data_IF_520793719567
#
_entry.id   IF_520793719567
#
_cell.length_a   1.000
_cell.length_b   1.000
_cell.length_c   1.000
_cell.angle_alpha   90.00
_cell.angle_beta   90.00
_cell.angle_gamma   90.00
#
_symmetry.space_group_name_H-M   'P 1'
#
loop_
_entity.id
_entity.type
_entity.pdbx_description
1 polymer ?
#
# COMPACT_ATOMS: atom_id res chain seq x y z
N UNK A 1 -44.54 32.29 20.93
CA UNK A 1 -43.57 32.72 19.34
C UNK A 1 -42.43 32.26 19.28
N UNK A 2 -41.75 32.02 18.45
CA UNK A 2 -40.59 31.09 18.26
C UNK A 2 -39.27 32.06 18.29
N UNK A 3 -38.27 31.64 18.97
CA UNK A 3 -36.82 31.36 17.88
C UNK A 3 -36.00 31.17 19.04
N UNK A 4 -35.72 30.04 18.16
CA UNK A 4 -34.15 29.35 18.55
C UNK A 4 -32.61 29.87 17.92
N UNK A 5 -31.67 29.78 18.69
CA UNK A 5 -30.01 29.62 18.41
C UNK A 5 -29.06 28.77 19.19
N UNK A 6 -28.66 27.55 19.36
CA UNK A 6 -27.89 27.03 18.89
C UNK A 6 -26.45 27.13 18.92
N UNK A 7 -25.98 26.31 19.90
CA UNK A 7 -24.72 25.96 20.35
C UNK A 7 -23.50 26.23 19.04
N UNK A 8 -22.77 27.35 19.19
CA UNK A 8 -21.66 27.23 18.61
C UNK A 8 -20.12 26.05 19.48
N UNK A 9 -20.62 25.06 19.29
CA UNK A 9 -19.07 23.97 19.46
C UNK A 9 -17.83 24.87 18.15
N UNK A 10 -17.31 25.31 18.56
CA UNK A 10 -15.55 25.74 18.01
C UNK A 10 -15.39 24.19 18.43
N UNK A 11 -15.14 23.19 16.97
CA UNK A 11 -14.01 22.04 16.65
C UNK A 11 -13.12 22.83 16.35
N UNK A 12 -12.07 23.15 17.04
CA UNK A 12 -10.41 23.36 16.58
C UNK A 12 -10.03 22.17 16.37
N UNK A 13 -10.08 22.27 14.50
CA UNK A 13 -9.13 21.11 14.15
C UNK A 13 -7.81 21.91 14.12
N UNK A 14 -6.98 21.69 15.21
CA UNK A 14 -5.68 21.36 15.44
C UNK A 14 -4.91 20.67 13.85
N UNK A 15 -5.06 20.77 13.14
CA UNK A 15 -4.46 20.40 12.14
C UNK A 15 -2.62 20.38 12.29
N UNK A 16 -2.21 19.16 13.46
CA UNK A 16 -0.60 19.06 14.30
C UNK A 16 -0.14 18.51 12.89
N UNK A 17 0.27 18.81 11.71
CA UNK A 17 1.36 18.43 10.84
C UNK A 17 2.52 18.78 11.98
N UNK A 18 3.42 17.44 12.73
CA UNK A 18 4.28 17.17 13.13
C UNK A 18 5.00 15.34 11.95
N UNK A 19 5.39 16.12 10.65
CA UNK A 19 6.22 15.00 10.28
C UNK A 19 7.45 15.03 10.83
N UNK A 20 7.98 15.10 12.16
CA UNK A 20 9.41 13.97 12.42
C UNK A 20 10.20 13.46 11.34
N UNK A 21 10.47 13.77 9.98
CA UNK A 21 11.32 12.42 9.12
C UNK A 21 12.43 12.49 9.74
N UNK A 22 12.46 11.42 10.82
CA UNK A 22 14.08 10.73 10.79
C UNK A 22 13.69 9.93 9.38
N UNK A 23 15.13 10.02 9.04
CA UNK A 23 15.71 8.99 7.87
C UNK A 23 15.82 7.98 7.97
N UNK A 24 14.66 7.50 7.45
CA UNK A 24 14.46 6.11 6.94
C UNK A 24 14.98 6.25 5.65
N UNK A 25 16.04 5.54 4.97
CA UNK A 25 16.73 5.84 3.39
C UNK A 25 15.36 5.20 2.37
N UNK A 26 13.79 5.92 2.21
CA UNK A 26 12.82 5.59 1.43
C UNK A 26 13.73 5.31 0.06
N UNK A 27 13.61 4.20 -0.41
CA UNK A 27 14.14 3.73 -1.38
C UNK A 27 13.56 4.51 -2.61
N UNK A 28 14.17 5.30 -3.16
CA UNK A 28 13.53 6.13 -4.63
C UNK A 28 12.42 5.27 -4.82
N UNK A 29 11.48 6.39 -5.42
CA UNK A 29 10.59 5.35 -6.04
C UNK A 29 10.93 5.18 -7.75
N UNK A 30 11.13 3.47 -7.96
CA UNK A 30 11.27 3.05 -8.99
C UNK A 30 10.49 2.93 -9.75
N UNK A 31 9.64 3.83 -9.62
CA UNK A 31 8.59 3.75 -10.85
C UNK A 31 7.44 2.49 -11.05
N UNK A 32 7.80 1.19 -11.18
CA UNK A 32 7.01 0.29 -11.53
C UNK A 32 7.78 -0.79 -10.70
N UNK A 33 6.85 -1.73 -9.96
CA UNK A 33 7.45 -3.11 -9.05
C UNK A 33 6.07 -4.01 -9.57
N UNK A 34 7.06 -4.94 -9.41
CA UNK A 34 6.08 -6.54 -9.70
C UNK A 34 5.14 -6.62 -8.90
N UNK A 35 4.12 -7.64 -8.72
CA UNK A 35 3.21 -7.96 -7.95
C UNK A 35 3.39 -9.34 -7.28
N UNK A 36 4.48 -10.08 -8.45
CA UNK A 36 4.62 -11.57 -8.11
C UNK A 36 5.96 -10.95 -7.38
N UNK A 37 6.83 -10.72 -7.07
CA UNK A 37 7.92 -10.36 -6.03
C UNK A 37 7.21 -9.76 -5.43
N UNK A 38 6.06 -8.90 -4.78
CA UNK A 38 5.64 -8.71 -3.98
C UNK A 38 5.09 -9.58 -2.77
N UNK A 39 4.37 -10.28 -3.85
CA UNK A 39 3.66 -11.64 -3.09
C UNK A 39 5.28 -12.32 -2.47
N UNK A 40 4.88 -13.35 -1.55
CA UNK A 40 6.18 -14.19 -0.59
C UNK A 40 7.08 -12.87 -0.45
N UNK A 41 7.36 -12.04 -0.23
CA UNK A 41 8.08 -11.22 -0.27
C UNK A 41 8.20 -11.53 1.16
N UNK A 42 9.99 -11.48 1.99
CA UNK A 42 10.08 -11.71 3.38
C UNK A 42 10.34 -10.31 4.55
N UNK A 43 9.28 -10.79 5.38
CA UNK A 43 9.29 -9.42 6.04
C UNK A 43 9.85 -9.71 7.49
N UNK A 44 10.59 -8.79 7.74
CA UNK A 44 11.56 -7.78 8.94
C UNK A 44 11.00 -7.39 9.92
N UNK A 45 11.68 -7.21 10.82
CA UNK A 45 10.80 -5.80 11.59
C UNK A 45 12.00 -4.91 11.46
N UNK A 46 11.49 -3.21 12.16
CA UNK A 46 12.61 -1.88 12.19
C UNK A 46 13.90 -2.18 12.44
N UNK A 47 14.27 -3.01 13.29
CA UNK A 47 15.59 -3.62 13.35
C UNK A 47 16.22 -4.86 13.43
N UNK A 48 15.47 -5.65 12.60
CA UNK A 48 16.21 -6.81 12.67
C UNK A 48 16.18 -7.58 11.39
N UNK A 49 17.21 -7.49 10.64
CA UNK A 49 16.88 -7.31 8.96
C UNK A 49 18.02 -8.76 8.90
N UNK A 50 18.03 -9.78 10.39
CA UNK A 50 18.62 -11.31 10.06
C UNK A 50 17.40 -11.76 10.27
N UNK A 51 16.15 -11.63 10.97
CA UNK A 51 15.17 -12.76 11.31
C UNK A 51 14.00 -12.57 10.23
N UNK A 52 13.19 -13.15 9.47
CA UNK A 52 12.03 -13.22 8.63
C UNK A 52 11.37 -13.42 9.88
N UNK A 53 9.93 -12.95 9.98
CA UNK A 53 8.87 -13.06 10.48
C UNK A 53 7.61 -13.34 9.86
N UNK A 54 7.92 -13.26 8.79
CA UNK A 54 6.60 -13.67 8.27
C UNK A 54 6.74 -13.29 6.26
N UNK A 55 5.64 -13.64 5.56
CA UNK A 55 5.58 -13.32 4.22
C UNK A 55 4.74 -12.69 3.76
N UNK A 56 4.94 -11.80 2.62
CA UNK A 56 3.23 -11.22 2.11
C UNK A 56 2.51 -11.87 1.29
N UNK A 57 1.22 -12.34 2.55
CA UNK A 57 0.22 -13.48 1.67
C UNK A 57 -0.84 -12.48 0.20
N UNK A 58 -0.79 -11.12 0.72
CA UNK A 58 -1.85 -10.86 0.32
C UNK A 58 -1.43 -8.95 -0.17
N UNK A 59 -2.13 -8.23 -1.46
CA UNK A 59 -1.86 -6.87 -1.45
C UNK A 59 -3.16 -6.20 -1.45
N UNK A 60 -3.84 -5.83 -0.54
CA UNK A 60 -4.89 -5.06 -0.47
C UNK A 60 -4.84 -3.84 -1.40
N UNK A 61 -5.47 -3.46 -2.21
CA UNK A 61 -5.73 -2.35 -2.90
C UNK A 61 -6.92 -1.22 -2.46
N UNK A 62 -6.74 0.06 -2.70
CA UNK A 62 -8.15 0.78 -2.27
C UNK A 62 -8.84 1.22 -3.77
N UNK A 63 -10.15 1.74 -3.49
CA UNK A 63 -10.79 2.19 -5.08
C UNK A 63 -10.02 3.22 -5.37
N UNK A 64 -8.95 3.79 -5.45
CA UNK A 64 -7.94 4.31 -6.57
C UNK A 64 -6.46 3.50 -6.70
N UNK A 65 -6.83 2.39 -6.65
CA UNK A 65 -6.08 1.06 -7.49
C UNK A 65 -4.60 1.36 -6.40
N UNK A 66 -4.58 1.84 -5.23
CA UNK A 66 -3.57 2.42 -4.86
C UNK A 66 -3.49 1.18 -3.19
N UNK A 67 -1.92 0.76 -2.84
CA UNK A 67 -1.35 -0.17 -2.07
C UNK A 67 -2.28 0.59 -0.27
N UNK A 68 -3.09 -0.50 0.38
CA UNK A 68 -3.60 0.31 1.24
C UNK A 68 -3.50 -0.51 2.66
N UNK A 69 -2.87 -1.55 2.16
CA UNK A 69 -2.10 -2.73 3.30
C UNK A 69 -1.21 -3.91 2.86
N UNK A 70 -0.60 -4.51 3.06
CA UNK A 70 -0.36 -5.90 3.23
C UNK A 70 -0.74 -6.60 3.68
N UNK A 71 -1.42 -7.89 3.46
CA UNK A 71 -1.82 -9.02 4.43
C UNK A 71 -0.11 -10.17 4.79
N UNK A 72 -0.11 -9.80 6.17
CA UNK A 72 1.80 -10.75 6.41
C UNK A 72 0.96 -12.09 7.25
N UNK A 73 1.29 -13.35 6.55
CA UNK A 73 1.40 -14.32 6.73
C UNK A 73 2.77 -14.95 8.41
N UNK A 74 2.35 -14.57 8.92
CA UNK A 74 3.66 -14.96 10.33
C UNK A 74 4.22 -16.64 10.06
N UNK A 75 5.63 -16.67 10.36
CA UNK A 75 6.09 -17.67 10.31
C UNK A 75 5.88 -18.47 11.71
N UNK A 76 6.04 -19.46 11.60
CA UNK A 76 6.32 -20.17 12.87
C UNK A 76 6.87 -20.26 13.68
N UNK A 77 8.22 -19.81 13.46
CA UNK A 77 9.38 -19.04 14.20
C UNK A 77 8.57 -17.75 14.90
N UNK A 78 7.93 -17.32 14.99
CA UNK A 78 6.82 -16.18 16.21
C UNK A 78 6.22 -17.30 16.86
N UNK A 79 6.08 -18.00 16.92
CA UNK A 79 5.03 -19.09 17.66
C UNK A 79 3.69 -18.49 17.42
N UNK A 80 3.48 -17.95 16.10
CA UNK A 80 2.20 -17.55 15.21
C UNK A 80 1.71 -18.44 14.47
N UNK A 81 0.66 -19.19 14.97
CA UNK A 81 0.26 -20.65 14.07
C UNK A 81 -0.31 -20.02 12.82
N UNK A 82 0.66 -19.50 11.33
CA UNK A 82 0.64 -19.07 10.31
C UNK A 82 -0.50 -17.93 10.54
N UNK A 83 -0.92 -17.64 11.30
CA UNK A 83 -2.17 -15.99 11.53
C UNK A 83 -1.35 -15.00 10.46
N UNK A 84 -2.78 -14.42 9.74
CA UNK A 84 -2.68 -13.60 8.76
C UNK A 84 -2.71 -12.37 9.12
N UNK A 85 -1.85 -11.31 9.06
CA UNK A 85 -1.95 -9.80 10.07
C UNK A 85 -2.22 -8.63 8.58
N UNK A 86 -2.69 -7.68 8.71
CA UNK A 86 -3.18 -6.59 8.33
C UNK A 86 -1.96 -5.22 8.65
N UNK A 87 -1.11 -5.51 7.86
CA UNK A 87 -0.74 -4.41 7.96
C UNK A 87 -0.42 -3.01 7.39
N UNK A 88 -1.73 -2.13 7.68
CA UNK A 88 -1.34 -0.91 6.76
C UNK A 88 -0.20 0.06 6.49
N UNK A 89 -0.29 0.87 5.16
CA UNK A 89 0.39 1.80 4.63
C UNK A 89 1.00 2.46 5.88
N UNK A 90 2.23 3.16 5.40
CA UNK A 90 2.82 3.96 6.33
C UNK A 90 3.07 3.04 7.40
N UNK A 91 2.84 1.71 7.95
CA UNK A 91 3.22 0.94 8.94
C UNK A 91 4.32 0.15 8.33
N UNK A 92 4.82 0.00 7.32
CA UNK A 92 5.94 -0.64 6.42
C UNK A 92 6.83 -0.23 5.94
N UNK A 93 7.88 -0.58 4.86
CA UNK A 93 8.99 -0.01 3.98
C UNK A 93 8.98 -1.13 3.07
N UNK A 94 9.19 -0.79 1.73
CA UNK A 94 9.67 -1.81 1.02
C UNK A 94 11.32 -1.32 0.29
N UNK A 95 12.33 -2.39 0.63
CA UNK A 95 13.85 -2.13 0.46
C UNK A 95 13.53 -3.21 -0.59
N UNK A 96 14.03 -2.46 -2.67
CA UNK A 96 14.07 -3.23 -3.31
C UNK A 96 15.44 -3.54 -3.41
N UNK A 97 16.12 -5.12 -3.06
CA UNK A 97 17.12 -5.68 -3.79
C UNK A 97 17.78 -5.35 -5.51
N UNK A 98 18.71 -5.41 -6.20
CA UNK A 98 18.77 -6.02 -7.52
C UNK A 98 17.82 -5.66 -8.17
N UNK A 99 17.98 -4.15 -8.42
CA UNK A 99 15.93 -3.69 -8.81
C UNK A 99 16.53 -3.75 -10.45
N UNK A 100 17.51 -3.38 -11.00
CA UNK A 100 18.33 -3.94 -12.15
C UNK A 100 18.23 -5.08 -13.20
N UNK A 101 18.09 -6.20 -12.59
CA UNK A 101 18.38 -7.45 -12.55
C UNK A 101 17.37 -8.19 -12.11
N UNK A 102 15.97 -8.94 -13.23
CA UNK A 102 14.46 -9.13 -13.53
C UNK A 102 14.93 -10.57 -12.62
N UNK A 103 15.89 -11.59 -13.28
CA UNK A 103 16.11 -12.71 -12.31
C UNK A 103 16.43 -12.86 -10.98
N UNK A 104 17.15 -11.75 -10.36
CA UNK A 104 17.73 -11.47 -9.27
C UNK A 104 17.04 -10.99 -8.40
N UNK A 105 15.40 -10.13 -8.99
CA UNK A 105 14.59 -8.63 -8.14
C UNK A 105 14.39 -9.70 -6.97
N UNK A 106 14.52 -8.73 -5.78
CA UNK A 106 13.91 -9.22 -4.69
C UNK A 106 13.72 -7.84 -3.86
N UNK A 107 12.20 -8.04 -3.22
CA UNK A 107 11.77 -6.95 -2.09
C UNK A 107 11.42 -7.45 -1.15
N UNK A 108 11.93 -6.59 0.03
CA UNK A 108 11.91 -7.25 1.26
C UNK A 108 11.49 -5.94 1.80
N UNK A 109 10.25 -6.35 2.63
CA UNK A 109 9.21 -5.91 3.79
C UNK A 109 9.46 -5.34 4.77
N UNK A 110 10.09 -4.33 5.63
CA UNK A 110 10.10 -3.79 6.98
C UNK A 110 9.25 -3.15 8.22
N UNK A 111 8.66 -4.48 8.21
CA UNK A 111 7.45 -3.74 9.16
C UNK A 111 8.06 -2.03 10.49
N UNK A 112 7.29 -1.25 10.49
CA UNK A 112 7.69 -0.61 11.48
C UNK A 112 7.35 -0.38 12.42
N UNK A 113 7.17 -1.70 13.40
CA UNK A 113 7.07 -2.04 14.88
C UNK A 113 7.72 -3.53 15.37
N UNK A 114 7.42 -4.07 16.16
CA UNK A 114 8.12 -4.76 17.26
C UNK A 114 7.07 -5.92 17.03
N UNK A 115 7.41 -7.52 17.29
CA UNK A 115 6.40 -8.68 17.16
C UNK A 115 5.43 -8.40 18.26
N UNK A 116 5.08 -8.04 19.68
CA UNK A 116 4.35 -7.68 20.02
C UNK A 116 3.13 -6.75 19.31
N UNK A 117 3.64 -5.83 18.53
CA UNK A 117 2.62 -4.71 17.70
C UNK A 117 2.15 -5.22 16.42
N UNK A 118 3.15 -6.35 16.21
CA UNK A 118 2.02 -7.20 14.98
C UNK A 118 1.36 -7.87 15.35
N UNK A 119 1.26 -8.74 16.38
CA UNK A 119 0.41 -9.40 16.86
C UNK A 119 -0.72 -8.93 17.44
N UNK A 120 -0.71 -7.81 17.50
CA UNK A 120 -1.87 -6.72 17.73
C UNK A 120 -2.47 -6.10 16.39
N UNK A 121 -2.13 -6.34 15.34
CA UNK A 121 -2.95 -5.94 13.89
C UNK A 121 -4.24 -6.60 14.09
N UNK A 122 -4.94 -6.24 13.40
CA UNK A 122 -6.15 -6.83 12.63
C UNK A 122 -5.71 -8.12 11.85
N UNK A 123 -6.67 -9.33 12.40
CA UNK A 123 -6.21 -10.28 11.36
C UNK A 123 -6.90 -10.89 10.09
N UNK A 124 -6.32 -11.02 8.88
CA UNK A 124 -6.59 -10.95 8.07
C UNK A 124 -7.79 -12.41 8.10
N UNK A 125 -8.96 -12.44 8.46
CA UNK A 125 -10.26 -13.08 8.28
C UNK A 125 -11.00 -12.70 7.30
N UNK A 126 -12.01 -14.47 6.92
CA UNK A 126 -12.96 -13.65 5.74
C UNK A 126 -14.19 -12.86 6.58
N UNK A 127 -14.37 -12.85 7.81
CA UNK A 127 -15.60 -11.98 8.48
C UNK A 127 -14.67 -10.64 8.24
N UNK A 128 -13.69 -10.19 8.79
CA UNK A 128 -12.83 -8.81 8.44
C UNK A 128 -13.13 -8.67 7.67
N UNK A 129 -12.90 -9.43 6.05
CA UNK A 129 -12.76 -8.89 4.84
C UNK A 129 -13.84 -8.27 4.38
N UNK A 130 -14.97 -9.67 4.77
CA UNK A 130 -16.66 -8.86 4.51
C UNK A 130 -16.69 -7.24 5.28
N UNK A 131 -16.60 -7.12 5.99
CA UNK A 131 -17.17 -5.88 6.82
C UNK A 131 -15.78 -4.56 6.34
N UNK A 132 -14.86 -4.85 6.16
CA UNK A 132 -13.73 -4.30 6.19
C UNK A 132 -14.59 -3.85 4.58
N UNK A 133 -14.74 -4.68 4.10
CA UNK A 133 -15.10 -4.37 2.28
C UNK A 133 -16.30 -3.41 2.04
N UNK A 134 -17.36 -3.96 2.74
CA UNK A 134 -18.56 -3.00 2.81
C UNK A 134 -18.34 -1.54 4.12
N UNK A 135 -17.25 -1.71 4.75
CA UNK A 135 -17.22 -0.04 5.54
C UNK A 135 -16.73 0.91 4.57
N UNK A 136 -15.60 0.09 3.84
CA UNK A 136 -14.98 0.82 2.83
C UNK A 136 -15.61 1.39 1.65
N UNK A 137 -16.76 0.15 1.04
CA UNK A 137 -17.93 0.63 0.21
C UNK A 137 -18.95 1.75 0.29
N UNK A 138 -19.23 1.53 1.45
CA UNK A 138 -19.59 2.62 2.54
C UNK A 138 -19.30 3.99 2.40
N UNK A 139 -17.76 3.78 2.69
CA UNK A 139 -17.13 5.42 2.73
C UNK A 139 -17.08 6.16 1.35
N UNK A 140 -16.96 5.19 0.84
CA UNK A 140 -16.93 5.74 -0.83
C UNK A 140 -18.22 6.31 -1.04
N UNK A 141 -19.22 5.52 -1.30
CA UNK A 141 -20.79 6.32 -1.75
C UNK A 141 -21.10 7.35 -1.02
N UNK A 142 -20.40 7.50 0.58
CA UNK A 142 -21.04 8.61 1.30
C UNK A 142 -20.11 10.23 0.33
N UNK A 143 -18.81 9.58 0.18
CA UNK A 143 -17.52 10.69 -0.23
C UNK A 143 -18.11 11.01 -1.61
N UNK A 144 -18.77 9.83 -2.47
CA UNK A 144 -19.39 10.27 -3.38
C UNK A 144 -20.38 10.92 -3.51
N UNK A 145 -21.71 11.11 -2.54
CA UNK A 145 -22.68 12.03 -2.29
C UNK A 145 -22.08 13.55 -1.92
N UNK A 146 -21.25 13.42 -0.76
CA UNK A 146 -20.84 14.57 0.46
C UNK A 146 -20.08 15.88 -0.94
N UNK A 147 -19.42 15.02 -1.64
CA UNK A 147 -18.07 15.48 -2.40
C UNK A 147 -18.10 15.33 -3.50
N UNK A 148 -18.93 15.16 -4.14
CA UNK A 148 -18.73 14.94 -5.76
C UNK A 148 -18.17 16.04 -6.72
N UNK A 149 -17.53 16.83 -6.44
CA UNK A 149 -16.43 17.60 -7.34
C UNK A 149 -14.62 16.77 -6.98
N UNK A 150 -14.55 16.68 -5.75
CA UNK A 150 -13.70 16.18 -4.95
C UNK A 150 -13.17 15.06 -5.20
N UNK A 151 -14.40 14.31 -5.26
CA UNK A 151 -14.55 12.94 -5.87
C UNK A 151 -13.83 12.48 -7.40
N UNK A 152 -14.47 13.56 -8.16
CA UNK A 152 -14.23 13.41 -9.83
C UNK A 152 -12.61 13.81 -9.65
N UNK A 153 -12.44 14.77 -8.98
CA UNK A 153 -11.05 15.00 -9.63
C UNK A 153 -9.76 14.19 -8.76
N UNK A 154 -10.13 13.27 -7.89
CA UNK A 154 -9.59 12.44 -7.64
C UNK A 154 -9.38 10.72 -8.51
N UNK A 155 -10.36 10.61 -8.81
CA UNK A 155 -10.77 9.62 -9.68
C UNK A 155 -9.91 10.05 -11.11
N UNK A 156 -10.41 11.31 -11.50
CA UNK A 156 -9.83 11.40 -13.07
C UNK A 156 -7.93 11.44 -12.91
N UNK A 157 -7.74 12.02 -11.67
CA UNK A 157 -6.27 12.52 -11.19
C UNK A 157 -5.37 10.80 -10.94
N UNK A 158 -6.07 9.91 -10.68
CA UNK A 158 -5.55 8.37 -10.85
C UNK A 158 -5.68 7.70 -11.88
N UNK A 159 -6.96 7.90 -12.75
CA UNK A 159 -6.95 7.24 -14.05
C UNK A 159 -5.93 8.06 -14.98
N UNK A 160 -5.13 8.97 -15.05
CA UNK A 160 -4.30 9.48 -15.98
C UNK A 160 -3.05 8.82 -15.24
N UNK A 161 -2.72 8.96 -14.15
CA UNK A 161 -1.50 8.24 -13.77
C UNK A 161 -1.17 7.10 -14.36
N UNK A 162 -2.53 6.08 -14.03
CA UNK A 162 -2.74 4.75 -14.45
C UNK A 162 -2.41 4.95 -15.88
N UNK A 163 -2.85 5.76 -16.36
CA UNK A 163 -2.79 5.80 -18.50
C UNK A 163 -1.54 6.28 -18.47
N UNK A 164 -0.44 6.89 -17.80
CA UNK A 164 0.79 7.39 -17.85
C UNK A 164 1.94 6.30 -17.81
N UNK A 165 1.42 5.61 -16.85
CA UNK A 165 2.62 4.76 -16.46
C UNK A 165 1.79 3.26 -17.65
N UNK A 166 0.98 3.41 -18.12
CA UNK A 166 0.63 1.99 -19.35
C UNK A 166 1.03 2.58 -20.30
N UNK A 167 1.08 3.79 -20.85
CA UNK A 167 1.91 4.66 -21.90
C UNK A 167 3.34 4.10 -21.72
N UNK A 168 4.38 4.60 -20.55
CA UNK A 168 5.44 4.82 -20.41
C UNK A 168 5.59 2.97 -20.70
N UNK A 169 5.11 1.87 -20.58
CA UNK A 169 5.21 0.38 -19.96
C UNK A 169 5.34 0.35 -21.58
N UNK A 170 4.10 0.58 -22.70
CA UNK A 170 3.95 0.36 -24.08
C UNK A 170 5.24 0.83 -25.12
N UNK A 171 5.64 2.22 -24.83
CA UNK A 171 6.86 2.64 -25.48
C UNK A 171 8.12 2.00 -24.98
N UNK A 172 7.97 1.09 -23.81
CA UNK A 172 9.49 0.54 -23.56
C UNK A 172 9.01 -0.67 -24.41
N UNK A 173 7.86 -1.49 -24.63
CA UNK A 173 7.83 -2.65 -25.31
C UNK A 173 8.08 -2.66 -27.16
N UNK A 174 7.49 -1.13 -27.17
CA UNK A 174 7.62 -1.22 -28.46
C UNK A 174 9.31 -0.88 -29.25
N UNK A 175 9.74 -0.30 -28.57
CA UNK A 175 11.42 0.22 -28.55
C UNK A 175 11.89 -1.35 -28.54
N UNK A 176 11.61 -2.56 -27.66
CA UNK A 176 12.40 -3.33 -27.56
C UNK A 176 11.74 -4.31 -28.73
N UNK A 177 10.68 -4.11 -29.42
CA UNK A 177 10.58 -5.03 -30.35
C UNK A 177 11.07 -4.54 -32.00
N UNK A 178 11.38 -2.99 -31.92
CA UNK A 178 11.87 -2.10 -32.55
C UNK A 178 13.98 -2.32 -33.04
N UNK A 179 14.17 -3.07 -31.46
CA UNK A 179 15.41 -3.16 -31.60
C UNK A 179 16.01 -4.41 -32.19
N UNK A 180 14.86 -5.64 -31.67
CA UNK A 180 15.07 -6.54 -32.07
C UNK A 180 14.42 -7.21 -33.99
N UNK A 181 13.81 -6.22 -34.09
CA UNK A 181 13.73 -6.49 -35.63
C UNK A 181 14.42 -5.84 -36.46
N UNK A 182 15.62 -4.70 -36.04
CA UNK A 182 16.60 -4.08 -37.14
C UNK A 182 18.22 -5.13 -36.40
N UNK A 183 18.54 -6.10 -35.73
CA UNK A 183 19.31 -7.02 -35.76
C UNK A 183 19.25 -8.38 -36.68
N UNK A 184 17.83 -8.34 -37.05
CA UNK A 184 17.77 -9.64 -38.01
C UNK A 184 17.79 -9.29 -39.33
N UNK A 185 18.23 -8.16 -39.57
CA UNK A 185 18.73 -7.88 -41.18
C UNK A 185 20.04 -7.70 -41.34
#
# INVERSE_FOLDING_TARGET
MSKMNRKQILGAITATTLLTTSGLAMANPQGLYSADELMDADVYLQNNDQQVVGEVEDVLLDDNMQVAALVVESDEVLGLDDQQYVVETGKFTLETRQGDDIDNLEYRIHVNMDEAQLKEQPQYTTDWWQDTRKSAAAAWDETKDTAASAWQDTRQATANALTSAGNAISGAANDAQDEMADETQ
#
